data_IF_283414806085
#
_entry.id   IF_283414806085
#
_cell.length_a   1.000
_cell.length_b   1.000
_cell.length_c   1.000
_cell.angle_alpha   90.00
_cell.angle_beta   90.00
_cell.angle_gamma   90.00
#
_symmetry.space_group_name_H-M   'P 1'
#
loop_
_entity.id
_entity.type
_entity.pdbx_description
1 polymer ?
#
# COMPACT_ATOMS: atom_id res chain seq x y z
N UNK A 1 -12.82 42.57 -3.04
CA UNK A 1 -12.33 41.01 -3.46
C UNK A 1 -12.89 40.50 -5.31
N UNK A 2 -12.24 41.63 -6.07
CA UNK A 2 -11.72 41.60 -7.47
C UNK A 2 -11.44 40.26 -7.53
N UNK A 3 -12.82 39.60 -8.65
CA UNK A 3 -12.36 38.45 -10.05
C UNK A 3 -11.94 38.91 -10.74
N UNK A 4 -10.71 39.18 -10.92
CA UNK A 4 -9.87 39.28 -12.39
C UNK A 4 -10.12 38.08 -13.76
N UNK A 5 -11.43 38.43 -13.96
CA UNK A 5 -11.48 37.88 -15.71
C UNK A 5 -10.39 37.92 -16.45
N UNK A 6 -9.44 37.51 -16.92
CA UNK A 6 -8.82 37.07 -17.59
C UNK A 6 -9.54 37.51 -19.09
N UNK A 7 -8.68 38.31 -20.03
CA UNK A 7 -9.52 38.77 -21.46
C UNK A 7 -9.82 37.47 -22.39
N UNK A 8 -11.16 37.01 -22.73
CA UNK A 8 -10.90 35.90 -23.93
C UNK A 8 -10.60 36.62 -25.24
N UNK A 9 -9.76 35.43 -25.85
CA UNK A 9 -9.17 35.81 -27.12
C UNK A 9 -10.20 36.44 -28.22
N UNK A 10 -10.55 37.49 -28.95
CA UNK A 10 -11.18 38.25 -29.84
C UNK A 10 -11.48 36.99 -30.73
N UNK A 11 -12.83 37.13 -30.90
CA UNK A 11 -13.85 36.17 -31.48
C UNK A 11 -13.91 36.09 -33.29
N UNK A 12 -13.17 35.57 -33.81
CA UNK A 12 -12.75 35.74 -35.20
C UNK A 12 -14.20 36.36 -35.74
N UNK A 13 -14.03 36.81 -37.07
CA UNK A 13 -15.26 37.29 -37.63
C UNK A 13 -15.92 36.24 -38.07
N UNK A 14 -17.02 36.63 -37.67
CA UNK A 14 -18.19 35.70 -38.43
C UNK A 14 -18.99 35.47 -39.08
N UNK A 15 -17.96 35.90 -40.51
CA UNK A 15 -17.97 36.02 -41.63
C UNK A 15 -16.94 34.80 -42.95
N UNK A 16 -16.30 34.91 -41.73
CA UNK A 16 -14.88 33.59 -41.77
C UNK A 16 -15.21 32.05 -42.12
N UNK A 17 -15.83 31.40 -42.86
CA UNK A 17 -15.65 30.10 -42.93
C UNK A 17 -14.75 29.00 -43.55
N UNK A 18 -13.48 29.82 -42.94
CA UNK A 18 -12.22 28.92 -43.04
C UNK A 18 -11.49 28.68 -41.71
N UNK A 19 -11.09 27.07 -41.62
CA UNK A 19 -10.74 26.83 -40.60
C UNK A 19 -9.50 27.67 -39.82
N UNK A 20 -9.26 28.06 -38.82
CA UNK A 20 -7.82 29.01 -38.31
C UNK A 20 -6.85 28.50 -38.48
N UNK A 21 -7.01 27.24 -38.21
CA UNK A 21 -5.48 26.46 -38.53
C UNK A 21 -5.40 26.17 -40.34
N UNK A 22 -6.11 26.21 -40.93
CA UNK A 22 -6.33 25.64 -42.49
C UNK A 22 -7.20 26.50 -42.85
N UNK A 23 -6.74 27.80 -43.90
CA UNK A 23 -7.15 29.05 -44.43
C UNK A 23 -7.38 28.33 -45.43
N UNK A 24 -7.20 27.71 -46.45
CA UNK A 24 -7.09 26.45 -47.55
C UNK A 24 -8.71 25.68 -47.39
N UNK A 25 -9.30 25.97 -46.35
CA UNK A 25 -10.14 24.73 -46.27
C UNK A 25 -11.31 25.28 -45.55
N UNK A 26 -12.46 25.51 -45.92
CA UNK A 26 -13.80 25.53 -45.55
C UNK A 26 -14.52 24.49 -44.39
N UNK A 27 -14.64 25.28 -43.53
CA UNK A 27 -15.55 24.88 -42.41
C UNK A 27 -16.57 25.32 -41.70
N UNK A 28 -18.15 25.05 -41.51
CA UNK A 28 -19.14 25.62 -40.84
C UNK A 28 -19.08 24.90 -39.45
N UNK A 29 -18.26 24.25 -38.95
CA UNK A 29 -17.89 23.41 -37.41
C UNK A 29 -17.20 24.22 -36.65
N UNK A 30 -17.68 24.93 -35.51
CA UNK A 30 -17.13 25.88 -34.77
C UNK A 30 -16.60 24.92 -33.36
N UNK A 31 -15.83 25.22 -32.81
CA UNK A 31 -14.82 24.53 -31.38
C UNK A 31 -15.92 25.53 -30.51
N UNK A 32 -16.91 24.44 -29.99
CA UNK A 32 -17.80 24.17 -28.49
C UNK A 32 -17.22 25.45 -27.79
N UNK A 33 -15.89 25.51 -27.51
CA UNK A 33 -15.25 26.34 -26.38
C UNK A 33 -15.24 27.40 -26.76
N UNK A 34 -14.55 27.63 -27.55
CA UNK A 34 -14.12 28.99 -27.97
C UNK A 34 -14.43 29.83 -29.50
N UNK A 35 -15.65 29.27 -30.24
CA UNK A 35 -16.19 29.91 -31.01
C UNK A 35 -15.23 29.77 -32.55
N UNK A 36 -13.90 29.34 -32.77
CA UNK A 36 -13.26 29.50 -33.98
C UNK A 36 -13.76 28.44 -34.85
N UNK A 37 -13.48 28.89 -35.98
CA UNK A 37 -14.59 27.37 -37.43
C UNK A 37 -12.90 26.49 -37.38
N UNK A 38 -13.42 24.88 -37.65
CA UNK A 38 -12.36 24.32 -37.40
C UNK A 38 -12.60 22.87 -38.24
N UNK A 39 -11.72 22.75 -39.45
CA UNK A 39 -12.05 21.55 -40.29
C UNK A 39 -11.95 20.51 -39.55
N UNK A 40 -12.35 19.53 -40.17
CA UNK A 40 -12.48 17.82 -39.66
C UNK A 40 -11.11 17.33 -39.26
N UNK A 41 -10.19 17.94 -39.62
CA UNK A 41 -8.83 17.44 -39.20
C UNK A 41 -8.40 18.13 -37.89
N UNK A 42 -9.35 19.03 -37.28
CA UNK A 42 -9.17 20.16 -35.94
C UNK A 42 -10.21 19.58 -35.11
N UNK A 43 -10.84 18.63 -35.61
CA UNK A 43 -12.02 18.93 -34.90
C UNK A 43 -11.60 17.09 -33.94
N UNK A 44 -11.70 17.74 -32.37
CA UNK A 44 -11.54 16.88 -31.63
C UNK A 44 -12.92 16.33 -31.08
N UNK A 45 -13.51 15.26 -30.79
CA UNK A 45 -14.38 14.64 -30.10
C UNK A 45 -14.81 15.11 -28.10
N UNK A 46 -15.90 15.82 -27.65
CA UNK A 46 -15.66 15.97 -26.61
C UNK A 46 -16.40 15.34 -25.75
N UNK A 47 -16.95 15.36 -24.96
CA UNK A 47 -18.41 14.74 -24.60
C UNK A 47 -19.93 15.98 -24.78
N UNK A 48 -19.59 16.98 -24.92
CA UNK A 48 -20.33 18.04 -25.51
C UNK A 48 -19.85 18.37 -27.04
N UNK A 49 -20.25 17.84 -28.04
CA UNK A 49 -19.74 18.46 -29.49
C UNK A 49 -18.16 18.02 -29.63
N UNK A 50 -17.87 19.43 -30.40
CA UNK A 50 -16.19 18.99 -30.85
C UNK A 50 -15.20 20.58 -30.37
N UNK A 51 -14.14 20.10 -30.22
CA UNK A 51 -13.33 20.95 -29.66
C UNK A 51 -11.84 21.36 -30.63
N UNK A 52 -11.94 22.53 -30.65
CA UNK A 52 -10.01 22.64 -31.17
C UNK A 52 -8.74 22.34 -30.52
N UNK A 53 -7.96 21.90 -31.49
CA UNK A 53 -6.27 21.29 -30.54
C UNK A 53 -6.19 22.25 -29.54
N UNK A 54 -6.09 23.44 -29.75
CA UNK A 54 -5.89 24.14 -28.55
C UNK A 54 -6.56 24.26 -27.33
N UNK A 55 -7.86 24.37 -27.44
CA UNK A 55 -8.72 23.89 -26.07
C UNK A 55 -8.51 22.77 -25.47
N UNK A 56 -7.96 21.53 -26.54
CA UNK A 56 -8.21 20.53 -26.12
C UNK A 56 -6.66 20.07 -25.06
N UNK A 57 -5.56 20.85 -25.60
CA UNK A 57 -4.85 21.17 -24.38
C UNK A 57 -4.95 22.06 -23.28
N UNK A 58 -5.28 23.08 -23.61
CA UNK A 58 -5.30 23.81 -22.10
C UNK A 58 -6.29 23.11 -21.45
N UNK A 59 -7.40 22.78 -21.97
CA UNK A 59 -7.86 21.45 -21.28
C UNK A 59 -7.59 20.36 -20.25
N UNK A 60 -5.98 19.83 -20.92
CA UNK A 60 -5.12 18.67 -21.01
C UNK A 60 -4.34 19.25 -19.58
N UNK A 61 -4.34 20.52 -19.43
CA UNK A 61 -3.02 21.50 -18.83
C UNK A 61 -3.56 21.84 -17.61
N UNK A 62 -5.30 22.49 -17.73
CA UNK A 62 -5.95 22.67 -16.44
C UNK A 62 -6.25 21.70 -16.13
N UNK A 63 -6.18 20.05 -16.13
CA UNK A 63 -6.80 18.87 -15.56
C UNK A 63 -6.30 18.92 -14.11
N UNK A 64 -6.21 19.11 -12.91
CA UNK A 64 -6.02 18.84 -11.79
C UNK A 64 -5.43 17.62 -11.99
N UNK A 65 -4.13 17.51 -11.16
CA UNK A 65 -3.30 16.42 -11.31
C UNK A 65 -4.18 15.44 -10.71
N UNK A 66 -4.38 14.12 -11.70
CA UNK A 66 -5.01 12.80 -11.20
C UNK A 66 -5.38 12.77 -9.87
N UNK A 67 -6.47 12.69 -9.36
CA UNK A 67 -6.86 12.64 -7.64
C UNK A 67 -6.07 11.16 -7.48
N UNK A 68 -5.45 11.34 -6.59
CA UNK A 68 -4.29 9.58 -5.75
C UNK A 68 -5.71 9.09 -5.83
N UNK A 69 -6.96 8.97 -5.58
CA UNK A 69 -7.45 7.71 -5.12
C UNK A 69 -8.33 7.13 -6.88
N UNK A 70 -7.88 8.00 -7.55
CA UNK A 70 -8.07 7.07 -9.46
C UNK A 70 -6.67 6.19 -8.80
N UNK A 71 -5.61 6.34 -8.58
CA UNK A 71 -4.22 5.67 -8.84
C UNK A 71 -4.54 4.33 -7.83
N UNK A 72 -5.02 4.25 -7.04
CA UNK A 72 -5.52 2.93 -6.07
C UNK A 72 -6.81 2.42 -6.20
N UNK A 73 -7.55 3.01 -7.32
CA UNK A 73 -8.87 2.56 -8.17
C UNK A 73 -7.94 1.96 -9.17
N UNK A 74 -7.16 2.17 -9.76
CA UNK A 74 -6.51 1.53 -10.68
C UNK A 74 -5.57 0.95 -10.66
N UNK A 75 -5.33 0.82 -9.15
CA UNK A 75 -4.17 -0.82 -9.07
C UNK A 75 -5.08 -1.28 -8.48
N UNK A 76 -6.30 -1.56 -8.12
CA UNK A 76 -7.27 -2.70 -7.89
C UNK A 76 -8.09 -3.38 -8.70
N UNK A 77 -7.47 -2.58 -10.11
CA UNK A 77 -8.43 -3.38 -11.38
C UNK A 77 -7.83 -4.60 -11.95
N UNK A 78 -8.21 -5.36 -12.34
CA UNK A 78 -7.38 -6.51 -13.38
C UNK A 78 -6.52 -5.79 -14.50
N UNK A 79 -5.09 -6.05 -14.64
CA UNK A 79 -5.09 -6.01 -15.47
C UNK A 79 -3.66 -4.84 -15.10
N UNK A 80 -3.84 -4.37 -13.83
CA UNK A 80 -2.57 -3.44 -13.68
C UNK A 80 -1.16 -4.45 -13.27
N UNK A 81 -0.16 -4.15 -13.18
CA UNK A 81 1.36 -5.31 -12.46
C UNK A 81 0.89 -6.50 -11.71
N UNK A 82 1.19 -7.54 -11.93
CA UNK A 82 1.42 -8.55 -11.23
C UNK A 82 1.98 -8.42 -9.60
N UNK A 83 0.97 -8.71 -8.64
CA UNK A 83 1.31 -8.68 -7.01
C UNK A 83 2.09 -9.70 -6.85
N UNK A 84 3.53 -9.57 -7.05
CA UNK A 84 4.64 -10.91 -7.41
C UNK A 84 4.70 -11.30 -5.78
N UNK A 85 5.36 -9.80 -5.18
CA UNK A 85 5.97 -10.32 -4.04
C UNK A 85 4.92 -10.62 -2.95
N UNK A 86 3.44 -10.10 -3.05
CA UNK A 86 2.01 -10.84 -2.09
C UNK A 86 2.10 -12.12 -2.25
N UNK A 87 2.51 -12.57 -3.84
CA UNK A 87 2.24 -14.42 -3.64
C UNK A 87 3.50 -14.79 -3.40
N UNK A 88 4.40 -14.56 -3.13
CA UNK A 88 5.54 -15.27 -3.08
C UNK A 88 5.52 -15.05 -1.58
N UNK A 89 5.15 -14.62 -0.85
CA UNK A 89 5.66 -14.21 0.93
C UNK A 89 4.29 -15.36 1.03
N UNK A 90 2.86 -15.27 0.64
CA UNK A 90 1.85 -16.59 0.95
C UNK A 90 2.71 -17.81 0.72
N UNK A 91 3.71 -17.95 -0.78
CA UNK A 91 4.06 -19.24 -1.03
C UNK A 91 5.25 -19.53 -0.43
N UNK A 92 5.89 -18.85 0.31
CA UNK A 92 6.83 -18.81 1.51
C UNK A 92 6.51 -19.76 2.41
N UNK A 93 5.14 -19.07 3.28
CA UNK A 93 4.37 -19.28 4.35
C UNK A 93 4.06 -20.60 3.96
N UNK A 94 3.29 -21.27 2.86
CA UNK A 94 2.75 -22.40 2.76
C UNK A 94 3.99 -23.88 2.79
N UNK A 95 4.81 -22.99 2.24
CA UNK A 95 5.88 -24.39 1.77
C UNK A 95 6.51 -24.01 3.47
N UNK A 96 6.74 -22.96 4.24
CA UNK A 96 7.51 -23.47 5.76
C UNK A 96 6.61 -23.98 6.50
N UNK A 97 5.09 -23.56 6.41
CA UNK A 97 3.95 -24.87 7.17
C UNK A 97 3.66 -26.20 6.92
N UNK A 98 4.24 -26.41 5.33
CA UNK A 98 3.93 -27.59 5.43
C UNK A 98 5.53 -28.48 5.88
N UNK A 99 6.56 -27.58 5.96
CA UNK A 99 7.61 -28.37 6.49
C UNK A 99 7.44 -28.57 7.90
N UNK A 100 6.25 -27.72 8.70
CA UNK A 100 6.63 -27.48 10.16
C UNK A 100 5.99 -29.35 10.13
N UNK A 101 4.71 -29.03 9.35
CA UNK A 101 3.86 -30.23 8.94
C UNK A 101 4.51 -31.62 9.40
N UNK A 102 5.27 -31.87 8.48
CA UNK A 102 6.17 -33.02 8.16
C UNK A 102 6.79 -33.46 8.68
N UNK A 103 7.56 -32.64 9.89
CA UNK A 103 8.42 -32.47 10.83
C UNK A 103 8.05 -32.65 12.02
N UNK A 104 6.91 -32.34 12.40
CA UNK A 104 5.80 -32.37 13.97
C UNK A 104 4.75 -31.56 14.18
N UNK A 105 4.61 -30.91 13.79
CA UNK A 105 3.28 -29.57 13.94
C UNK A 105 2.09 -30.89 13.33
N UNK A 106 1.26 -30.95 14.57
CA UNK A 106 -0.07 -30.87 14.36
C UNK A 106 -0.72 -30.27 13.35
N UNK A 107 -1.49 -29.76 12.31
CA UNK A 107 -2.12 -28.81 11.84
C UNK A 107 -3.17 -28.64 11.79
N UNK A 108 -4.17 -29.64 12.78
CA UNK A 108 -5.23 -29.10 12.95
C UNK A 108 -5.42 -28.80 14.32
N UNK A 109 -4.42 -29.10 15.49
CA UNK A 109 -4.81 -28.74 17.28
C UNK A 109 -3.37 -27.83 17.24
N UNK A 110 -2.54 -27.42 15.95
CA UNK A 110 -2.00 -26.36 16.67
C UNK A 110 -0.65 -26.84 17.70
N UNK A 111 -1.10 -28.31 18.10
CA UNK A 111 0.32 -29.42 18.98
C UNK A 111 1.48 -29.67 18.18
N UNK A 112 2.45 -30.49 19.51
CA UNK A 112 3.46 -30.98 18.16
C UNK A 112 4.29 -30.30 18.67
N UNK A 113 6.39 -30.86 18.36
CA UNK A 113 7.40 -30.02 18.45
C UNK A 113 7.86 -30.29 16.81
N UNK A 114 8.16 -28.68 15.90
CA UNK A 114 8.23 -29.05 14.75
C UNK A 114 9.57 -28.54 14.99
N UNK A 115 11.14 -28.68 14.88
CA UNK A 115 12.44 -28.00 14.86
C UNK A 115 12.09 -27.14 13.79
N UNK A 116 11.48 -27.25 13.00
CA UNK A 116 11.31 -25.94 11.87
C UNK A 116 10.87 -24.43 12.72
N UNK A 117 9.53 -24.76 13.39
CA UNK A 117 8.84 -23.95 14.13
C UNK A 117 9.93 -23.65 14.80
N UNK A 118 10.56 -24.17 16.02
CA UNK A 118 11.55 -24.25 17.12
C UNK A 118 12.56 -23.12 16.54
N UNK A 119 13.44 -23.23 15.07
CA UNK A 119 14.25 -22.41 14.79
C UNK A 119 13.87 -21.39 14.04
N UNK A 120 12.42 -21.23 13.22
CA UNK A 120 12.79 -19.87 13.11
C UNK A 120 11.82 -18.82 13.69
N UNK A 121 10.97 -19.51 15.30
CA UNK A 121 10.08 -18.91 15.87
C UNK A 121 10.47 -17.75 16.45
N UNK A 122 10.29 -16.57 16.81
CA UNK A 122 10.93 -15.56 17.71
C UNK A 122 10.48 -15.94 19.42
N UNK A 123 11.56 -15.44 20.19
CA UNK A 123 11.69 -15.96 21.55
C UNK A 123 12.06 -14.50 22.04
N UNK A 124 11.16 -14.30 23.12
CA UNK A 124 11.81 -12.59 23.84
C UNK A 124 13.35 -12.87 24.28
N UNK A 125 13.71 -11.79 24.47
CA UNK A 125 15.55 -11.44 24.27
C UNK A 125 16.44 -12.58 23.82
N UNK A 126 15.84 -13.41 22.83
CA UNK A 126 17.15 -14.00 22.41
C UNK A 126 17.65 -13.79 20.97
N UNK A 127 16.93 -12.44 20.72
CA UNK A 127 17.90 -11.72 19.33
C UNK A 127 19.26 -12.20 19.10
N UNK A 128 19.88 -12.19 20.08
CA UNK A 128 21.92 -12.32 20.19
C UNK A 128 22.27 -13.59 19.62
N UNK A 129 21.47 -14.80 20.22
CA UNK A 129 21.92 -16.59 19.79
C UNK A 129 20.96 -16.55 18.50
N UNK A 130 20.13 -16.35 18.08
CA UNK A 130 18.68 -16.26 16.76
C UNK A 130 18.12 -15.16 16.09
N UNK A 131 19.53 -13.98 15.40
CA UNK A 131 19.15 -12.52 15.02
C UNK A 131 18.39 -12.85 13.75
N UNK A 132 18.15 -13.87 12.83
CA UNK A 132 17.16 -14.64 11.71
C UNK A 132 15.76 -14.70 12.18
N UNK A 133 15.56 -14.89 13.38
CA UNK A 133 13.91 -14.83 13.67
C UNK A 133 13.11 -13.72 13.65
N UNK A 134 13.54 -12.73 14.11
CA UNK A 134 13.50 -11.29 13.65
C UNK A 134 12.37 -10.96 12.34
N UNK A 135 13.13 -12.02 11.16
CA UNK A 135 12.70 -11.80 9.83
C UNK A 135 11.39 -13.35 10.15
N UNK A 136 12.49 -14.57 10.04
CA UNK A 136 11.35 -15.88 9.43
C UNK A 136 10.45 -15.89 10.77
N UNK A 137 10.00 -15.40 11.84
CA UNK A 137 8.87 -15.62 12.54
C UNK A 137 7.31 -15.30 11.70
N UNK A 138 7.81 -14.23 10.70
CA UNK A 138 6.85 -14.28 9.89
C UNK A 138 6.20 -15.12 8.90
N UNK A 139 6.89 -16.17 8.88
CA UNK A 139 6.73 -17.41 7.80
C UNK A 139 5.95 -18.43 8.76
N UNK A 140 6.48 -18.62 9.76
CA UNK A 140 5.76 -20.00 10.99
C UNK A 140 4.42 -19.78 11.20
N UNK A 141 3.94 -20.71 11.32
CA UNK A 141 2.67 -20.93 11.73
C UNK A 141 1.92 -22.22 12.17
N UNK A 142 1.64 -21.97 13.58
CA UNK A 142 1.48 -22.87 14.44
C UNK A 142 -0.14 -24.20 14.26
N UNK A 143 -0.99 -23.68 13.48
CA UNK A 143 -1.84 -24.11 13.00
C UNK A 143 -2.64 -24.03 11.27
N UNK A 144 -3.21 -24.77 10.94
CA UNK A 144 -4.32 -24.43 9.92
C UNK A 144 -5.01 -23.51 9.72
N UNK A 145 -5.49 -23.10 10.69
CA UNK A 145 -6.81 -22.07 10.60
C UNK A 145 -5.70 -20.58 10.81
N UNK A 146 -4.48 -20.64 11.82
CA UNK A 146 -3.67 -19.72 11.29
C UNK A 146 -3.12 -19.22 10.36
N UNK A 147 -2.60 -20.25 9.72
CA UNK A 147 -1.70 -19.53 8.12
C UNK A 147 -3.54 -19.30 6.93
N UNK A 148 -3.87 -20.04 7.33
CA UNK A 148 -5.52 -20.10 6.77
C UNK A 148 -5.62 -18.19 6.61
N UNK A 149 -6.17 -17.71 7.65
CA UNK A 149 -6.21 -16.40 7.96
C UNK A 149 -5.29 -15.22 7.32
N UNK A 150 -4.01 -15.56 8.10
CA UNK A 150 -3.35 -15.40 7.64
C UNK A 150 -2.56 -14.87 5.85
N UNK A 151 -3.04 -15.75 4.87
CA UNK A 151 -2.73 -15.83 4.01
C UNK A 151 -4.00 -15.52 3.23
N UNK A 152 -5.25 -15.29 3.90
CA UNK A 152 -6.66 -14.47 3.05
C UNK A 152 -6.34 -12.98 4.08
N UNK A 153 -5.72 -12.99 4.66
CA UNK A 153 -5.49 -11.25 4.97
C UNK A 153 -4.21 -10.62 4.28
N UNK A 154 -3.09 -11.28 4.13
CA UNK A 154 -1.93 -10.99 3.29
C UNK A 154 -2.63 -11.29 1.70
N UNK A 155 -3.66 -11.70 1.30
CA UNK A 155 -4.26 -11.12 -0.19
C UNK A 155 -4.69 -10.45 -0.42
N UNK A 156 -5.53 -10.73 0.97
CA UNK A 156 -6.81 -8.87 0.48
C UNK A 156 -6.15 -7.59 0.92
N UNK A 157 -5.37 -7.65 1.66
CA UNK A 157 -4.58 -6.08 2.17
C UNK A 157 -3.36 -6.28 0.99
N UNK A 158 -2.62 -7.51 0.97
CA UNK A 158 -1.16 -7.39 0.73
C UNK A 158 -1.13 -6.83 -1.01
N UNK A 159 -2.18 -7.64 -1.88
CA UNK A 159 -2.06 -7.17 -3.56
C UNK A 159 -2.84 -5.66 -3.69
N UNK A 160 -3.24 -4.79 -3.06
CA UNK A 160 -3.74 -3.94 -3.63
C UNK A 160 -2.91 -2.94 -3.08
N UNK A 161 -2.12 -2.97 -1.68
CA UNK A 161 -0.89 -2.24 -1.38
C UNK A 161 0.35 -2.35 -2.61
N UNK A 162 0.69 -3.46 -2.59
CA UNK A 162 1.40 -3.99 -3.55
C UNK A 162 1.62 -3.16 -4.80
N UNK A 163 0.08 -3.00 -5.40
CA UNK A 163 -0.21 -2.79 -6.83
C UNK A 163 -0.09 -1.06 -6.79
N UNK A 164 -0.05 -0.45 -5.49
CA UNK A 164 -0.16 0.81 -5.09
C UNK A 164 1.54 1.34 -5.22
N UNK A 165 2.03 0.91 -3.83
CA UNK A 165 3.38 1.05 -3.85
C UNK A 165 3.97 0.61 -4.90
N UNK A 166 4.13 -0.23 -5.45
CA UNK A 166 4.84 -1.45 -6.05
C UNK A 166 5.78 -2.10 -5.10
N UNK A 167 6.34 -2.78 -5.82
CA UNK A 167 6.86 -4.31 -4.78
C UNK A 167 7.99 -3.61 -3.77
N UNK A 168 9.29 -2.73 -4.44
CA UNK A 168 10.08 -2.57 -3.16
C UNK A 168 9.67 -2.33 -2.15
N UNK A 169 8.42 -1.30 -2.41
CA UNK A 169 8.11 -0.25 -1.31
C UNK A 169 7.26 -1.24 -0.05
N UNK A 170 6.47 -2.21 -0.85
CA UNK A 170 5.61 -2.83 -0.17
C UNK A 170 6.54 -4.12 0.55
N UNK A 171 7.34 -4.49 0.18
CA UNK A 171 8.05 -5.52 0.62
C UNK A 171 8.97 -5.00 1.73
N UNK A 172 9.53 -3.82 1.61
CA UNK A 172 9.99 -3.03 2.78
C UNK A 172 8.98 -2.88 4.10
N UNK A 173 7.30 -2.08 3.50
CA UNK A 173 6.48 -2.22 4.33
C UNK A 173 6.38 -3.26 5.19
N UNK A 174 6.27 -4.65 4.45
CA UNK A 174 5.79 -5.52 5.62
C UNK A 174 6.68 -5.66 6.32
N UNK A 175 8.46 -5.99 6.06
CA UNK A 175 9.11 -6.37 6.90
C UNK A 175 9.42 -5.56 8.03
N UNK A 176 9.66 -4.27 7.77
CA UNK A 176 9.83 -2.92 8.54
C UNK A 176 8.72 -3.09 10.09
N UNK A 177 8.24 -3.39 9.38
CA UNK A 177 6.21 -3.63 10.39
C UNK A 177 6.26 -5.04 11.16
N UNK A 178 6.98 -6.02 10.29
CA UNK A 178 7.47 -7.58 11.00
C UNK A 178 8.29 -7.30 12.36
N UNK A 179 9.57 -6.25 12.13
CA UNK A 179 10.31 -5.81 12.97
C UNK A 179 9.36 -5.38 13.87
N UNK A 180 8.37 -4.15 13.32
CA UNK A 180 7.85 -3.41 14.81
C UNK A 180 7.28 -4.27 15.63
N UNK A 181 6.51 -5.81 15.02
CA UNK A 181 5.98 -6.72 15.86
C UNK A 181 6.87 -7.34 16.65
N UNK A 182 7.66 -7.81 16.28
CA UNK A 182 9.11 -8.46 17.38
C UNK A 182 8.95 -7.24 18.10
N UNK A 183 9.65 -5.87 18.03
CA UNK A 183 9.64 -4.96 19.29
C UNK A 183 8.54 -5.36 20.38
N UNK A 184 7.50 -5.19 19.63
CA UNK A 184 6.04 -5.20 20.49
C UNK A 184 6.05 -6.60 21.22
N UNK A 185 6.50 -7.60 21.13
CA UNK A 185 6.54 -8.98 21.35
C UNK A 185 7.81 -8.69 22.44
N UNK A 186 8.76 -8.14 22.29
CA UNK A 186 9.98 -8.61 23.32
C UNK A 186 9.68 -7.44 24.37
N UNK A 187 9.18 -6.14 24.29
CA UNK A 187 9.35 -5.89 25.39
C UNK A 187 7.84 -6.11 25.91
N UNK A 188 7.42 -6.46 26.19
CA UNK A 188 5.36 -6.68 26.21
C UNK A 188 5.28 -7.87 25.99
N UNK A 189 5.79 -9.28 26.22
CA UNK A 189 4.95 -10.70 26.20
C UNK A 189 6.40 -11.34 26.63
N UNK A 190 6.25 -12.29 27.21
CA UNK A 190 7.08 -13.16 27.46
C UNK A 190 7.23 -14.48 26.39
N UNK A 191 6.00 -15.03 25.96
CA UNK A 191 5.74 -16.38 25.26
C UNK A 191 6.84 -16.14 24.11
N UNK A 192 7.03 -17.22 23.39
CA UNK A 192 7.58 -17.01 21.68
C UNK A 192 6.35 -16.85 20.63
N UNK A 193 6.36 -16.26 19.59
CA UNK A 193 5.36 -16.19 18.61
C UNK A 193 5.65 -16.50 17.41
N UNK A 194 4.98 -16.98 16.26
CA UNK A 194 4.88 -16.71 15.46
C UNK A 194 4.02 -16.08 14.65
N UNK A 195 3.90 -16.60 12.76
CA UNK A 195 2.59 -15.68 12.47
C UNK A 195 2.93 -14.35 11.49
N UNK A 196 2.73 -13.74 10.64
CA UNK A 196 2.77 -13.15 9.72
C UNK A 196 1.47 -11.51 10.11
N UNK A 197 0.84 -12.19 11.02
CA UNK A 197 -0.03 -11.31 11.97
C UNK A 197 0.83 -9.65 12.26
N UNK A 198 1.24 -9.62 12.38
CA UNK A 198 2.05 -8.39 13.29
C UNK A 198 2.40 -7.47 12.06
N UNK A 199 3.32 -7.91 11.26
CA UNK A 199 3.27 -7.33 9.53
C UNK A 199 1.95 -7.33 9.04
N UNK A 200 1.07 -7.92 8.65
CA UNK A 200 -0.44 -7.62 8.26
C UNK A 200 -1.08 -6.63 8.74
N UNK A 201 -0.86 -6.92 10.40
CA UNK A 201 -1.36 -5.35 11.41
C UNK A 201 -0.88 -4.10 10.43
N UNK A 202 0.40 -4.20 10.67
CA UNK A 202 1.04 -2.52 9.63
C UNK A 202 0.57 -2.54 8.69
N UNK A 203 0.67 -3.24 7.57
CA UNK A 203 -0.09 -3.49 6.20
C UNK A 203 -1.31 -2.16 6.44
N UNK A 204 -2.24 -2.81 7.34
CA UNK A 204 -3.74 -2.17 7.54
C UNK A 204 -3.20 -1.14 8.34
N UNK A 205 -2.41 -1.09 9.10
CA UNK A 205 -2.33 0.82 9.46
C UNK A 205 -1.76 1.42 8.24
N UNK A 206 -0.95 1.26 7.46
CA UNK A 206 -0.38 1.78 6.27
C UNK A 206 -1.53 2.32 5.47
N UNK A 207 -2.21 0.96 5.22
CA UNK A 207 -3.99 1.00 4.54
C UNK A 207 -4.36 1.93 4.64
N UNK A 208 -4.99 2.27 5.87
CA UNK A 208 -5.79 3.36 7.14
C UNK A 208 -5.68 4.80 6.34
N UNK A 209 -3.86 4.81 6.24
CA UNK A 209 -3.30 6.33 6.19
C UNK A 209 -3.68 6.86 4.88
N UNK A 210 -3.56 5.20 3.50
CA UNK A 210 -3.48 5.70 2.05
C UNK A 210 -4.47 5.78 1.77
N UNK A 211 -5.84 5.04 2.17
CA UNK A 211 -7.56 4.86 2.03
C UNK A 211 -7.87 6.80 2.73
N UNK A 212 -7.55 7.21 4.06
CA UNK A 212 -7.69 8.46 4.25
C UNK A 212 -7.37 9.37 3.38
N UNK A 213 -6.32 9.35 3.13
CA UNK A 213 -5.86 10.54 1.84
C UNK A 213 -6.21 10.66 0.52
N UNK A 214 -7.04 9.68 0.51
CA UNK A 214 -7.70 8.83 -1.24
C UNK A 214 -9.25 9.19 -0.73
N UNK A 215 -9.59 9.89 0.41
CA UNK A 215 -11.32 10.20 0.56
C UNK A 215 -11.93 8.63 0.55
N UNK A 216 -11.62 7.62 0.68
CA UNK A 216 -12.14 6.35 1.06
C UNK A 216 -12.73 6.25 2.35
N UNK A 217 -13.65 5.86 2.53
CA UNK A 217 -14.20 5.29 4.14
C UNK A 217 -13.25 4.77 4.44
N UNK A 218 -13.11 4.34 5.54
CA UNK A 218 -12.31 3.44 6.58
C UNK A 218 -12.83 2.77 7.78
N UNK A 219 -14.18 3.31 7.52
CA UNK A 219 -14.83 3.01 9.23
C UNK A 219 -14.90 0.90 8.96
N UNK A 220 -14.84 0.88 8.09
CA UNK A 220 -14.19 -0.92 7.85
C UNK A 220 -13.42 -1.32 8.21
N UNK A 221 -12.12 -0.81 7.87
CA UNK A 221 -10.79 -1.08 8.28
C UNK A 221 -10.62 -0.78 9.71
N UNK A 222 -11.46 -0.27 10.44
CA UNK A 222 -11.27 0.99 11.83
C UNK A 222 -11.49 -0.70 12.61
N UNK A 223 -12.94 -1.23 12.05
CA UNK A 223 -13.70 -2.29 12.99
C UNK A 223 -12.74 -2.96 12.48
N UNK A 224 -12.54 -3.56 11.85
CA UNK A 224 -11.68 -4.77 11.35
C UNK A 224 -10.33 -5.03 12.38
N UNK A 225 -9.53 -3.86 12.46
CA UNK A 225 -8.48 -3.92 13.19
C UNK A 225 -9.00 -3.38 14.78
N UNK A 226 -9.70 -2.84 15.44
CA UNK A 226 -10.51 -3.18 16.09
C UNK A 226 -11.05 -4.53 16.93
N UNK A 227 -11.60 -5.32 16.10
CA UNK A 227 -12.34 -6.32 16.37
C UNK A 227 -11.27 -7.50 16.54
N UNK A 228 -10.45 -7.63 15.62
CA UNK A 228 -8.81 -8.46 15.42
C UNK A 228 -8.10 -7.87 16.96
N UNK A 229 -7.50 -7.27 17.50
CA UNK A 229 -7.01 -6.82 18.48
C UNK A 229 -7.83 -7.39 20.05
N UNK A 230 -9.12 -6.69 20.05
CA UNK A 230 -10.06 -7.53 20.86
C UNK A 230 -9.89 -8.81 20.84
N UNK A 231 -9.77 -9.86 19.50
CA UNK A 231 -9.97 -11.33 19.92
C UNK A 231 -8.23 -11.21 20.27
N UNK A 232 -7.25 -10.72 19.87
CA UNK A 232 -5.96 -10.99 20.19
C UNK A 232 -5.72 -10.88 21.86
N UNK A 233 -6.64 -10.01 22.28
CA UNK A 233 -6.70 -9.90 23.65
C UNK A 233 -7.11 -10.78 24.61
N UNK A 234 -8.27 -11.28 24.33
CA UNK A 234 -9.47 -12.19 24.74
C UNK A 234 -8.86 -13.78 24.83
N UNK A 235 -8.54 -13.82 23.27
CA UNK A 235 -7.95 -15.27 23.52
C UNK A 235 -6.50 -15.55 23.33
N UNK A 236 -6.37 -16.52 24.17
CA UNK A 236 -4.86 -17.23 24.66
C UNK A 236 -4.20 -17.37 23.35
N UNK A 237 -3.02 -17.54 23.34
CA UNK A 237 -2.22 -17.96 22.44
C UNK A 237 -1.83 -16.68 21.01
N UNK A 238 -2.74 -15.66 21.15
CA UNK A 238 -2.84 -14.71 20.57
C UNK A 238 -2.05 -13.48 20.73
N UNK A 239 -0.44 -13.16 20.10
CA UNK A 239 0.32 -12.72 20.71
C UNK A 239 -0.16 -10.73 20.14
N UNK A 240 -1.70 -10.39 20.95
CA UNK A 240 -1.45 -9.17 20.60
C UNK A 240 -0.67 -7.48 20.55
N UNK A 241 0.25 -8.03 21.06
CA UNK A 241 1.56 -6.80 21.25
C UNK A 241 2.21 -6.86 19.91
N UNK A 242 2.38 -8.17 19.15
CA UNK A 242 3.01 -8.03 18.09
C UNK A 242 1.83 -6.77 16.96
N UNK A 243 0.70 -7.21 17.56
CA UNK A 243 -0.77 -6.87 16.55
C UNK A 243 -0.35 -4.90 16.68
N UNK A 244 0.07 -4.56 18.44
CA UNK A 244 0.37 -3.23 18.07
C UNK A 244 1.36 -2.90 17.93
N UNK A 245 2.45 -3.63 17.68
CA UNK A 245 3.80 -3.50 17.52
C UNK A 245 3.42 -2.52 15.82
N UNK A 246 3.02 -3.70 15.39
CA UNK A 246 2.89 -4.22 13.52
C UNK A 246 2.34 -2.82 13.16
N UNK A 247 1.09 -2.20 13.78
CA UNK A 247 -0.03 -1.50 13.33
C UNK A 247 0.82 -0.28 13.89
N UNK A 248 1.66 0.45 14.51
CA UNK A 248 2.32 1.30 14.79
C UNK A 248 3.70 1.96 13.97
N UNK A 249 3.90 1.01 13.78
CA UNK A 249 5.29 1.34 13.06
C UNK A 249 4.64 1.32 11.56
N UNK A 250 3.55 0.59 11.08
CA UNK A 250 2.68 0.59 9.40
C UNK A 250 2.08 1.71 10.19
N UNK A 251 1.52 2.49 10.68
CA UNK A 251 0.86 3.98 10.32
C UNK A 251 1.87 4.94 10.11
N UNK A 252 2.99 4.52 11.03
CA UNK A 252 4.48 5.39 10.86
C UNK A 252 4.57 5.78 9.29
N UNK A 253 4.80 4.64 8.51
CA UNK A 253 5.66 4.33 7.90
C UNK A 253 4.43 5.56 6.30
N UNK A 254 3.19 4.68 6.62
CA UNK A 254 2.11 5.47 5.70
C UNK A 254 2.51 6.63 5.49
N UNK A 255 2.19 7.33 6.57
CA UNK A 255 2.77 8.62 6.77
C UNK A 255 3.94 9.43 6.17
N UNK A 256 5.23 8.33 6.34
CA UNK A 256 6.47 9.07 5.72
C UNK A 256 6.53 8.59 4.15
N UNK A 257 5.40 7.69 3.79
CA UNK A 257 5.91 6.89 2.12
C UNK A 257 4.91 7.99 1.84
N UNK A 258 3.85 8.36 2.25
CA UNK A 258 2.89 9.70 1.63
C UNK A 258 3.57 11.06 1.81
N UNK A 259 4.50 10.83 2.41
CA UNK A 259 5.01 12.77 2.53
C UNK A 259 6.25 12.75 1.63
N UNK A 260 6.92 11.74 1.43
CA UNK A 260 8.21 11.16 0.40
C UNK A 260 7.52 10.73 -1.21
N UNK A 261 6.40 10.99 -1.43
CA UNK A 261 5.97 10.34 -2.75
C UNK A 261 6.65 10.70 -3.46
N UNK A 262 6.72 12.17 -3.89
CA UNK A 262 7.44 12.65 -4.77
C UNK A 262 8.88 11.96 -5.28
N UNK A 263 8.93 11.94 -6.96
CA UNK A 263 10.02 10.87 -7.48
C UNK A 263 11.46 11.93 -6.87
N UNK A 264 11.33 13.45 -6.62
CA UNK A 264 12.76 13.84 -6.10
C UNK A 264 12.85 13.22 -4.97
N UNK A 265 12.17 12.90 -4.16
CA UNK A 265 12.64 12.39 -2.59
C UNK A 265 12.74 11.16 -2.27
N UNK A 266 12.89 9.97 -3.24
CA UNK A 266 13.36 8.90 -3.04
C UNK A 266 14.90 8.64 -2.05
N UNK A 267 15.56 9.52 -1.86
CA UNK A 267 16.34 9.34 -1.28
C UNK A 267 16.27 9.26 0.11
N UNK A 268 15.17 10.30 0.43
CA UNK A 268 14.47 10.71 1.94
C UNK A 268 13.97 9.45 2.43
N UNK A 269 13.18 9.17 1.49
CA UNK A 269 11.96 7.90 1.49
C UNK A 269 12.96 6.93 1.96
N UNK A 270 13.96 6.17 0.98
CA UNK A 270 14.72 5.11 1.45
C UNK A 270 15.53 5.45 2.69
N UNK A 271 16.10 6.53 3.26
CA UNK A 271 16.58 6.92 4.43
C UNK A 271 15.95 6.84 5.78
N UNK A 272 14.36 7.52 5.35
CA UNK A 272 13.70 7.41 6.36
C UNK A 272 13.07 5.37 6.50
N UNK A 273 12.56 4.85 5.81
CA UNK A 273 12.63 3.54 5.87
C UNK A 273 13.47 2.85 6.97
N UNK A 274 14.97 2.87 6.03
CA UNK A 274 15.92 2.18 6.94
C UNK A 274 15.96 2.96 8.21
N UNK A 275 16.05 3.92 8.53
CA UNK A 275 16.17 4.77 9.87
C UNK A 275 15.58 4.05 10.70
N UNK A 276 14.11 4.36 10.57
CA UNK A 276 13.29 3.37 11.35
C UNK A 276 12.96 2.12 11.66
N UNK A 277 13.99 1.14 10.60
CA UNK A 277 14.40 0.05 10.91
C UNK A 277 15.29 0.02 11.85
N UNK A 278 16.60 0.72 11.61
CA UNK A 278 17.75 0.42 12.26
C UNK A 278 17.29 1.37 13.86
N UNK A 279 16.13 1.95 14.23
CA UNK A 279 15.93 2.00 15.61
C UNK A 279 15.50 0.99 16.21
N UNK A 280 14.38 0.59 15.66
CA UNK A 280 13.78 -1.21 16.03
C UNK A 280 14.75 -2.10 16.55
N UNK A 281 15.77 -2.23 15.60
CA UNK A 281 16.93 -3.14 15.88
C UNK A 281 17.40 -2.69 16.94
N UNK A 282 18.12 -1.52 17.09
CA UNK A 282 18.65 -0.78 18.24
C UNK A 282 17.89 -1.04 19.08
N UNK A 283 16.76 -1.07 19.54
CA UNK A 283 15.56 -0.91 20.40
C UNK A 283 15.48 -2.56 20.57
N UNK A 284 15.65 -3.70 19.83
CA UNK A 284 15.91 -5.18 20.23
C UNK A 284 17.11 -5.54 20.64
N UNK A 285 18.08 -5.13 20.45
CA UNK A 285 19.35 -5.07 20.76
C UNK A 285 19.32 -4.38 22.17
N UNK A 286 19.43 -3.42 22.53
CA UNK A 286 19.62 -2.62 23.39
C UNK A 286 18.48 -3.53 25.07
N UNK A 287 17.45 -4.01 24.63
CA UNK A 287 16.81 -4.89 25.53
C UNK A 287 17.72 -6.50 25.93
N UNK A 288 17.95 -7.04 24.93
CA UNK A 288 18.93 -7.92 24.64
C UNK A 288 20.14 -8.01 25.86
N UNK A 289 20.71 -6.64 25.88
CA UNK A 289 21.45 -6.67 26.64
C UNK A 289 20.96 -5.50 28.46
N UNK A 290 20.27 -5.52 28.26
CA UNK A 290 19.72 -5.17 29.92
C UNK A 290 19.41 -5.79 30.41
#
# INVERSE_FOLDING_TARGET
MTDSISPAAPAGNPADNHCYRHPDRETYVKCQRCGRPICGQCQTLAPVGVHCPECVREARGSAPSRPIGRRFVNAVRPGSTRPIATFTLIGICVVVFLLEWVTGLNPLTGGGQSPVEYDLAYFPHDIIHAPWTIITVNFVHESFLHILFNMYSLFVVGVPLERYLGRTRFLALFFVTGIGAVVGVDFFANEPVVGASGAIFGLLGALVIFARRMGIRTTQLYIVIALNLAIGYFVPGIAWQAHVGGLIVGVGLGFLLLRTAAIRRRVTQIAGVAGVAVVLLAALLANALA
#
